data_IF_401445261305
#
_entry.id   IF_401445261305
#
_cell.length_a   1.000
_cell.length_b   1.000
_cell.length_c   1.000
_cell.angle_alpha   90.00
_cell.angle_beta   90.00
_cell.angle_gamma   90.00
#
_symmetry.space_group_name_H-M   'P 1'
#
loop_
_entity.id
_entity.type
_entity.pdbx_description
1 polymer ?
#
# COMPACT_ATOMS: atom_id res chain seq x y z
N UNK A 1 10.01 -11.50 -20.29
CA UNK A 1 9.36 -10.20 -19.92
C UNK A 1 9.11 -9.55 -20.95
N UNK A 2 8.17 -8.43 -20.95
CA UNK A 2 7.89 -7.53 -22.00
C UNK A 2 7.70 -6.27 -21.32
N UNK A 3 8.40 -5.36 -21.01
CA UNK A 3 7.95 -3.88 -20.47
C UNK A 3 6.59 -3.56 -20.86
N UNK A 4 5.55 -2.87 -20.37
CA UNK A 4 4.35 -2.55 -21.16
C UNK A 4 4.35 -1.10 -20.49
N UNK A 5 4.40 -0.72 -18.91
CA UNK A 5 4.99 0.72 -18.85
C UNK A 5 6.00 0.74 -17.27
N UNK A 6 6.72 1.90 -16.95
CA UNK A 6 7.59 2.16 -16.45
C UNK A 6 7.35 3.59 -15.59
N UNK A 7 7.35 3.91 -14.23
CA UNK A 7 6.83 4.90 -14.16
C UNK A 7 7.71 5.31 -12.66
N UNK A 8 7.98 6.41 -12.48
CA UNK A 8 8.89 7.02 -11.47
C UNK A 8 7.84 7.82 -10.36
N UNK A 9 7.15 7.37 -9.34
CA UNK A 9 6.67 8.29 -8.02
C UNK A 9 7.39 8.81 -7.24
N UNK A 10 7.19 10.07 -7.68
CA UNK A 10 7.56 10.98 -6.62
C UNK A 10 7.63 11.01 -5.05
N UNK A 11 8.33 11.23 -3.85
CA UNK A 11 8.12 10.71 -2.52
C UNK A 11 6.89 11.81 -2.63
N UNK A 12 5.69 11.33 -1.38
CA UNK A 12 4.38 11.80 -1.13
C UNK A 12 3.74 12.06 -2.21
N UNK A 13 3.59 11.28 -2.67
CA UNK A 13 2.83 11.70 -4.36
C UNK A 13 1.83 10.02 -4.56
N UNK A 14 0.94 10.72 -5.21
CA UNK A 14 0.11 9.67 -5.81
C UNK A 14 0.46 9.13 -7.54
N UNK A 15 -0.01 7.62 -7.81
CA UNK A 15 0.06 7.20 -9.05
C UNK A 15 -0.96 6.11 -9.30
N UNK A 16 -1.64 6.35 -10.34
CA UNK A 16 -2.72 4.91 -11.08
C UNK A 16 -2.17 4.58 -12.37
N UNK A 17 -2.95 3.57 -12.94
CA UNK A 17 -2.27 2.64 -13.97
C UNK A 17 -3.49 1.44 -14.09
N UNK A 18 -3.60 1.09 -15.53
CA UNK A 18 -4.76 -0.32 -15.73
C UNK A 18 -3.75 -1.03 -16.27
N UNK A 19 -3.58 -2.18 -15.50
CA UNK A 19 -3.21 -3.53 -15.53
C UNK A 19 -4.07 -4.60 -16.20
N UNK A 20 -3.59 -5.49 -16.64
CA UNK A 20 -4.38 -6.69 -17.66
C UNK A 20 -4.45 -7.93 -17.15
N UNK A 21 -5.28 -9.11 -16.84
CA UNK A 21 -5.22 -10.39 -16.63
C UNK A 21 -3.38 -10.68 -16.65
N UNK A 22 -3.12 -11.80 -16.18
CA UNK A 22 -1.54 -11.94 -15.97
C UNK A 22 -0.63 -11.15 -16.22
N UNK A 23 -0.69 -9.72 -16.10
CA UNK A 23 0.23 -8.80 -16.22
C UNK A 23 0.70 -8.82 -14.69
N UNK A 24 2.13 -8.32 -14.36
CA UNK A 24 2.20 -8.31 -13.28
C UNK A 24 3.12 -6.87 -12.76
N UNK A 25 2.61 -6.49 -11.89
CA UNK A 25 3.18 -5.33 -11.67
C UNK A 25 4.36 -4.88 -10.53
N UNK A 26 5.50 -4.44 -10.70
CA UNK A 26 6.55 -4.38 -9.71
C UNK A 26 6.64 -3.20 -9.16
N UNK A 27 6.72 -3.47 -7.71
CA UNK A 27 6.67 -1.94 -7.22
C UNK A 27 8.37 -2.14 -5.98
N UNK A 28 9.38 -1.14 -6.65
CA UNK A 28 10.45 -1.13 -6.02
C UNK A 28 10.36 -0.11 -5.17
N UNK A 29 10.81 -0.41 -3.31
CA UNK A 29 10.14 0.67 -2.90
C UNK A 29 11.38 0.51 -1.67
N UNK A 30 11.75 1.46 -1.11
CA UNK A 30 12.29 1.27 0.43
C UNK A 30 11.84 1.77 1.66
N UNK A 31 10.42 2.55 1.19
CA UNK A 31 9.49 3.37 1.71
C UNK A 31 8.12 2.52 2.30
N UNK A 32 7.23 2.77 3.38
CA UNK A 32 5.83 2.59 2.88
C UNK A 32 4.99 2.68 1.32
N UNK A 33 3.97 1.66 1.07
CA UNK A 33 3.58 2.33 -0.31
C UNK A 33 2.08 1.57 -0.02
N UNK A 34 0.79 2.77 0.06
CA UNK A 34 -0.11 2.51 0.42
C UNK A 34 -0.21 2.30 -0.65
N UNK A 35 -1.16 0.80 -1.35
CA UNK A 35 -1.77 0.04 -2.45
C UNK A 35 -3.03 -0.51 -2.44
N UNK A 36 -3.68 0.27 -3.50
CA UNK A 36 -5.28 -0.07 -3.73
C UNK A 36 -5.35 -0.72 -5.01
N UNK A 37 -6.30 -1.44 -5.59
CA UNK A 37 -6.80 -1.57 -6.94
C UNK A 37 -8.35 -1.83 -6.69
N UNK A 38 -8.80 -1.81 -7.97
CA UNK A 38 -10.46 -1.67 -8.57
C UNK A 38 -10.59 -2.80 -9.41
N UNK A 39 -11.77 -3.57 -9.40
CA UNK A 39 -12.13 -4.31 -10.82
C UNK A 39 -12.26 -3.46 -12.19
N UNK A 40 -11.72 -3.03 -13.23
CA UNK A 40 -11.97 -2.24 -14.20
C UNK A 40 -13.20 -1.87 -14.73
N UNK A 41 -14.33 -3.45 -14.57
CA UNK A 41 -15.50 -3.25 -15.08
C UNK A 41 -16.58 -2.60 -14.34
N UNK A 42 -15.78 -2.99 -13.11
CA UNK A 42 -16.77 -2.32 -11.94
C UNK A 42 -15.94 -2.23 -10.88
N UNK A 43 -15.79 -0.75 -10.53
CA UNK A 43 -15.09 0.29 -9.48
C UNK A 43 -15.53 -0.57 -7.85
N UNK A 44 -16.71 -0.69 -8.20
CA UNK A 44 -17.31 -1.20 -6.42
C UNK A 44 -16.88 -2.25 -6.11
N UNK A 45 -16.02 -2.94 -6.98
CA UNK A 45 -15.33 -4.12 -6.26
C UNK A 45 -13.98 -3.77 -6.10
N UNK A 46 -13.35 -3.91 -5.52
CA UNK A 46 -12.02 -3.32 -4.64
C UNK A 46 -11.59 -4.19 -3.90
N UNK A 47 -10.69 -3.80 -3.39
CA UNK A 47 -9.71 -4.71 -2.58
C UNK A 47 -10.26 -4.46 -1.23
N UNK A 48 -10.02 -5.39 -0.37
CA UNK A 48 -10.53 -5.98 0.90
C UNK A 48 -9.63 -6.37 1.60
N UNK A 49 -9.00 -5.64 2.66
CA UNK A 49 -7.94 -6.55 3.64
C UNK A 49 -8.65 -7.54 4.84
N UNK A 50 -9.98 -7.62 5.26
CA UNK A 50 -10.37 -8.07 6.22
C UNK A 50 -10.67 -9.43 5.41
N UNK A 51 -11.00 -9.56 3.99
CA UNK A 51 -11.04 -11.04 3.41
C UNK A 51 -9.94 -11.40 2.70
N UNK A 52 -8.86 -10.63 2.50
CA UNK A 52 -7.36 -10.89 2.48
C UNK A 52 -6.63 -11.90 3.34
N UNK A 53 -6.80 -11.58 4.56
CA UNK A 53 -6.41 -11.84 5.79
C UNK A 53 -7.60 -13.51 6.25
N UNK A 54 -8.29 -13.29 6.06
CA UNK A 54 -9.73 -14.51 5.58
C UNK A 54 -9.38 -15.50 5.02
N UNK A 55 -9.22 -15.08 3.94
CA UNK A 55 -9.16 -16.25 2.81
C UNK A 55 -7.80 -16.90 2.73
N UNK A 56 -6.52 -16.42 3.48
CA UNK A 56 -4.78 -16.78 3.57
C UNK A 56 -4.90 -17.00 5.29
N UNK A 57 -5.91 -16.71 6.09
CA UNK A 57 -5.75 -17.26 7.67
C UNK A 57 -4.74 -16.56 8.07
N UNK A 58 -4.18 -15.35 7.86
CA UNK A 58 -3.04 -14.94 8.17
C UNK A 58 -3.26 -12.67 8.29
N UNK A 59 -2.73 -13.04 9.18
CA UNK A 59 -2.64 -11.32 9.45
C UNK A 59 -1.25 -10.67 8.24
N UNK A 60 -0.52 -11.51 8.20
CA UNK A 60 0.38 -10.81 7.47
C UNK A 60 0.55 -11.86 5.99
N UNK A 61 0.71 -11.15 4.64
CA UNK A 61 0.86 -11.59 3.67
C UNK A 61 1.90 -11.52 2.75
N UNK A 62 2.74 -12.47 1.91
CA UNK A 62 4.08 -12.43 1.42
C UNK A 62 3.70 -13.42 -0.05
N UNK A 63 4.40 -13.76 -0.21
CA UNK A 63 4.43 -14.63 -1.77
C UNK A 63 3.87 -16.10 -2.00
N UNK A 64 3.14 -16.03 -3.06
CA UNK A 64 1.84 -17.05 -3.00
C UNK A 64 0.55 -16.66 -2.17
N UNK A 65 0.62 -15.86 -1.61
CA UNK A 65 -0.61 -15.16 -1.18
C UNK A 65 -1.85 -14.45 -1.84
N UNK A 66 -2.82 -14.25 -1.74
CA UNK A 66 -4.02 -13.82 -2.56
C UNK A 66 -4.05 -12.60 -2.40
N UNK A 67 -4.58 -11.73 -3.10
CA UNK A 67 -5.59 -10.40 -2.41
C UNK A 67 -6.95 -10.32 -2.90
N UNK A 68 -8.07 -10.29 -1.95
CA UNK A 68 -9.27 -10.44 -2.26
C UNK A 68 -9.65 -9.29 -2.14
N UNK A 69 -11.19 -9.11 -3.27
CA UNK A 69 -11.81 -8.45 -3.32
C UNK A 69 -12.98 -8.32 -2.44
N UNK A 70 -14.13 -6.78 -2.12
CA UNK A 70 -15.09 -7.26 -1.56
C UNK A 70 -16.03 -7.98 -1.79
N UNK A 71 -15.99 -8.63 -2.79
CA UNK A 71 -17.35 -9.50 -3.70
C UNK A 71 -16.71 -11.09 -3.55
N UNK A 72 -15.69 -11.35 -2.77
CA UNK A 72 -14.65 -12.12 -2.27
C UNK A 72 -13.84 -12.53 -3.49
N UNK A 73 -13.51 -11.79 -4.70
CA UNK A 73 -12.86 -12.54 -5.92
C UNK A 73 -11.51 -12.20 -5.90
N UNK A 74 -10.99 -13.47 -6.35
CA UNK A 74 -9.47 -13.16 -6.46
C UNK A 74 -8.82 -12.23 -7.22
N UNK A 75 -8.37 -10.79 -6.86
CA UNK A 75 -8.20 -9.55 -7.50
C UNK A 75 -6.64 -9.63 -7.51
N UNK A 76 -6.22 -10.37 -6.84
CA UNK A 76 -4.64 -10.41 -7.18
C UNK A 76 -3.86 -11.78 -6.46
N UNK A 77 -2.65 -11.95 -6.71
CA UNK A 77 -1.34 -12.84 -6.27
C UNK A 77 0.08 -12.21 -5.96
N UNK A 78 0.36 -12.49 -4.73
CA UNK A 78 1.72 -11.93 -4.79
C UNK A 78 2.75 -13.24 -5.26
N UNK A 79 3.40 -13.00 -6.14
CA UNK A 79 3.92 -13.41 -6.84
C UNK A 79 5.81 -13.80 -6.84
N UNK A 80 5.73 -12.65 -6.07
CA UNK A 80 7.30 -12.55 -5.49
C UNK A 80 7.19 -11.29 -4.20
N UNK A 81 8.03 -11.35 -3.03
CA UNK A 81 8.33 -10.51 -1.82
C UNK A 81 9.99 -10.42 -1.58
N UNK A 82 10.44 -9.17 -1.77
CA UNK A 82 11.98 -9.28 -2.05
C UNK A 82 12.05 -8.63 -0.12
N UNK A 83 11.47 -8.22 0.52
CA UNK A 83 11.07 -8.49 2.11
C UNK A 83 11.10 -8.88 2.90
N UNK A 84 12.48 -9.87 2.93
CA UNK A 84 12.52 -11.45 3.82
C UNK A 84 12.42 -11.60 5.35
N UNK A 85 12.88 -10.05 5.47
CA UNK A 85 13.09 -9.77 7.10
C UNK A 85 12.00 -8.69 7.72
N UNK A 86 10.91 -8.81 6.93
CA UNK A 86 9.97 -7.58 7.43
C UNK A 86 8.64 -8.12 7.29
N UNK A 87 7.61 -7.15 7.12
CA UNK A 87 6.19 -7.48 7.13
C UNK A 87 5.68 -6.68 6.13
N UNK A 88 4.75 -6.99 5.74
CA UNK A 88 3.77 -5.54 4.92
C UNK A 88 2.37 -5.67 6.11
N UNK A 89 1.92 -4.54 5.74
CA UNK A 89 0.24 -4.70 6.47
C UNK A 89 -0.84 -4.56 6.75
N UNK A 90 -2.10 -4.82 7.03
CA UNK A 90 -3.27 -5.05 6.31
C UNK A 90 -4.49 -4.56 7.89
N UNK A 91 -3.63 -3.90 8.40
CA UNK A 91 -4.40 -3.63 9.87
C UNK A 91 -4.90 -1.90 9.72
N UNK A 92 -3.78 -1.32 9.38
CA UNK A 92 -3.75 0.43 8.97
C UNK A 92 -4.81 0.87 7.89
N UNK A 93 -5.14 2.08 7.67
CA UNK A 93 -6.01 3.01 6.08
C UNK A 93 -4.55 3.60 6.67
N UNK A 94 -5.23 4.54 5.47
CA UNK A 94 -4.54 5.68 4.57
C UNK A 94 -3.87 6.56 5.90
N UNK A 95 -2.54 7.17 5.89
CA UNK A 95 -2.30 8.59 6.71
C UNK A 95 -3.11 9.43 5.72
N UNK A 96 -2.93 10.84 6.61
CA UNK A 96 -3.21 12.40 5.81
C UNK A 96 -3.05 12.95 6.58
N UNK A 97 -3.14 13.95 5.93
CA UNK A 97 -3.06 15.59 6.83
C UNK A 97 -3.43 15.75 7.77
N UNK A 98 -4.62 15.47 7.88
CA UNK A 98 -5.49 15.73 8.93
C UNK A 98 -4.88 15.17 10.23
N UNK A 99 -4.52 13.43 10.29
CA UNK A 99 -3.63 12.92 11.41
C UNK A 99 -2.77 13.18 11.72
N UNK A 100 -1.82 14.14 11.04
CA UNK A 100 -0.81 14.43 11.19
C UNK A 100 -1.00 15.66 12.00
N UNK A 101 -1.96 16.45 11.52
CA UNK A 101 -2.39 17.94 12.56
C UNK A 101 -2.96 17.69 13.58
N UNK A 102 -3.76 16.35 13.62
CA UNK A 102 -4.43 16.36 15.24
C UNK A 102 -3.51 15.26 16.30
N UNK A 103 -2.45 14.98 15.87
CA UNK A 103 -1.61 13.97 16.25
C UNK A 103 -0.35 14.91 16.81
N UNK A 104 -0.39 16.36 16.40
CA UNK A 104 0.39 17.16 16.80
C UNK A 104 -0.01 17.81 17.83
N UNK A 105 -1.32 18.39 17.47
CA UNK A 105 -2.12 19.15 18.45
C UNK A 105 -2.18 18.55 19.56
N UNK A 106 -2.64 16.98 19.88
CA UNK A 106 -2.63 15.88 21.07
C UNK A 106 -0.98 15.74 21.44
N UNK A 107 -0.20 16.00 20.60
CA UNK A 107 1.19 15.84 21.46
C UNK A 107 1.82 14.32 21.60
N UNK A 108 0.94 13.38 20.34
CA UNK A 108 0.79 12.37 20.24
C UNK A 108 1.93 11.47 19.01
N UNK A 109 2.46 12.44 19.02
CA UNK A 109 3.51 11.93 17.33
C UNK A 109 4.38 11.08 17.79
N UNK A 110 4.76 11.13 19.36
CA UNK A 110 6.07 10.32 19.93
C UNK A 110 5.24 8.63 20.21
N UNK A 111 4.04 8.77 20.31
CA UNK A 111 3.35 6.93 20.35
C UNK A 111 3.33 6.69 18.96
N UNK A 112 3.33 7.18 17.97
CA UNK A 112 2.95 6.86 16.40
C UNK A 112 3.99 6.46 15.95
N UNK A 113 5.40 7.60 16.06
CA UNK A 113 6.35 6.69 15.12
C UNK A 113 7.78 7.05 16.35
N UNK A 114 8.64 6.20 15.63
CA UNK A 114 9.50 5.84 16.61
C UNK A 114 10.79 6.51 16.00
N UNK A 115 10.40 7.94 16.43
CA UNK A 115 11.79 9.19 15.95
C UNK A 115 11.19 10.38 15.75
N UNK A 116 11.61 11.27 16.33
CA UNK A 116 11.35 12.68 16.18
C UNK A 116 10.95 13.27 15.02
N UNK A 117 9.82 13.63 14.73
CA UNK A 117 8.93 14.25 13.69
C UNK A 117 9.27 15.88 13.64
N UNK A 118 10.27 16.00 13.33
CA UNK A 118 10.22 18.23 13.43
C UNK A 118 9.16 18.78 12.42
N UNK A 119 9.25 17.82 11.33
CA UNK A 119 7.85 18.57 10.30
C UNK A 119 7.02 17.41 10.52
N UNK A 120 5.88 17.96 9.82
CA UNK A 120 4.54 17.43 9.75
C UNK A 120 4.26 17.55 7.91
N UNK A 121 3.82 16.55 7.16
CA UNK A 121 3.32 16.77 5.93
C UNK A 121 2.32 17.37 6.21
N UNK A 122 1.43 18.22 5.21
CA UNK A 122 0.48 19.13 4.72
C UNK A 122 -0.85 18.22 4.37
N UNK A 123 0.09 17.03 3.62
CA UNK A 123 -0.69 15.82 2.66
C UNK A 123 -0.20 14.76 3.43
N UNK A 124 -1.08 13.34 3.00
CA UNK A 124 -0.26 12.17 3.01
C UNK A 124 -0.92 11.19 2.02
N UNK A 125 -0.98 10.03 2.17
CA UNK A 125 -1.70 8.43 1.42
C UNK A 125 -3.32 9.11 1.01
N UNK A 126 -3.96 9.29 1.78
CA UNK A 126 -5.28 9.47 1.85
C UNK A 126 -5.51 10.64 0.48
N UNK A 127 -4.52 12.11 0.50
CA UNK A 127 -5.10 12.98 -0.19
C UNK A 127 -4.15 12.43 -2.21
N UNK A 128 -3.33 11.68 -1.57
CA UNK A 128 -2.16 11.47 -2.76
C UNK A 128 -2.99 10.05 -3.39
N UNK A 129 -4.15 9.49 -3.02
CA UNK A 129 -4.91 7.86 -3.64
C UNK A 129 -5.42 8.70 -4.17
N UNK A 130 -6.63 9.75 -3.19
CA UNK A 130 -8.33 10.29 -3.86
C UNK A 130 -7.58 11.26 -5.00
N UNK A 131 -6.63 11.86 -5.49
CA UNK A 131 -5.68 12.59 -6.77
C UNK A 131 -6.18 11.92 -7.52
N UNK A 132 -4.86 10.74 -7.32
CA UNK A 132 -4.83 9.64 -8.40
C UNK A 132 -5.70 8.79 -8.97
N UNK A 133 -6.92 8.17 -8.47
CA UNK A 133 -8.24 8.03 -8.20
C UNK A 133 -8.91 8.63 -9.06
N UNK A 134 -9.41 10.25 -9.26
CA UNK A 134 -10.04 10.88 -9.23
C UNK A 134 -10.30 11.25 -11.14
N UNK A 135 -9.31 10.88 -11.77
CA UNK A 135 -9.86 10.88 -13.52
C UNK A 135 -10.75 9.53 -13.67
N UNK A 136 -11.00 8.63 -12.95
CA UNK A 136 -11.73 7.46 -12.69
C UNK A 136 -12.76 7.57 -12.14
N UNK A 137 -13.25 8.77 -11.67
CA UNK A 137 -14.42 9.18 -11.10
C UNK A 137 -15.07 8.76 -9.67
N UNK A 138 -13.31 7.72 -9.07
CA UNK A 138 -13.66 7.26 -7.86
C UNK A 138 -13.47 8.69 -6.87
N UNK A 139 -14.40 8.53 -5.71
CA UNK A 139 -14.23 9.74 -4.66
C UNK A 139 -13.70 8.88 -3.40
N UNK A 140 -12.96 9.92 -2.57
CA UNK A 140 -12.53 9.50 -1.48
C UNK A 140 -12.94 8.15 -0.67
N UNK A 141 -14.13 8.06 -0.28
CA UNK A 141 -15.58 7.67 0.63
C UNK A 141 -15.17 6.19 -0.08
N UNK A 142 -14.99 5.61 -1.59
CA UNK A 142 -14.78 5.01 -2.11
C UNK A 142 -13.74 4.23 -2.18
N UNK A 143 -12.32 4.83 -1.64
CA UNK A 143 -11.46 4.16 -1.99
C UNK A 143 -10.78 3.22 -0.59
N UNK A 144 -10.45 1.89 -0.98
CA UNK A 144 -10.19 1.17 0.18
C UNK A 144 -9.26 1.25 1.12
N UNK A 145 -9.43 0.68 2.47
CA UNK A 145 -8.11 0.48 2.77
C UNK A 145 -7.22 -0.57 2.53
N UNK A 146 -5.94 0.97 2.11
CA UNK A 146 -4.73 -0.24 1.18
C UNK A 146 -3.88 -1.44 1.82
N UNK A 147 -3.67 -2.24 0.83
CA UNK A 147 -2.15 -2.69 1.33
C UNK A 147 -1.14 -2.03 1.57
N UNK A 148 -0.59 -1.97 2.66
CA UNK A 148 0.25 -1.42 3.19
C UNK A 148 2.02 -2.30 2.50
N UNK A 149 2.62 -1.57 1.57
CA UNK A 149 3.81 -2.79 1.66
C UNK A 149 4.69 -1.46 2.05
N UNK A 150 5.58 -2.46 2.48
CA UNK A 150 7.08 -2.25 3.43
C UNK A 150 6.42 -1.63 4.91
N UNK A 151 5.25 -1.84 5.19
CA UNK A 151 5.33 -0.89 6.66
C UNK A 151 4.98 -2.40 7.52
N UNK A 152 6.35 -2.22 7.81
CA UNK A 152 6.83 -3.33 9.05
C UNK A 152 6.23 -3.35 10.45
N UNK A 153 4.94 -3.55 10.83
CA UNK A 153 4.66 -3.46 12.35
C UNK A 153 4.46 -4.70 13.58
N UNK A 154 5.08 -4.55 14.28
CA UNK A 154 5.44 -5.08 15.57
C UNK A 154 3.39 -5.59 16.27
N UNK A 155 2.85 -6.97 16.22
CA UNK A 155 1.53 -6.78 16.65
C UNK A 155 1.97 -7.94 17.71
N UNK A 156 1.13 -7.73 19.20
CA UNK A 156 1.30 -8.37 20.45
C UNK A 156 0.48 -8.70 20.52
N UNK A 157 0.50 -10.37 20.18
CA UNK A 157 -0.53 -11.73 20.16
C UNK A 157 -1.41 -11.85 21.11
N UNK A 158 -1.26 -11.24 22.65
CA UNK A 158 -2.07 -11.13 23.95
C UNK A 158 -3.14 -10.18 23.50
N UNK A 159 -2.18 -8.50 23.42
CA UNK A 159 -2.94 -7.58 23.69
C UNK A 159 -3.34 -6.79 22.53
N UNK A 160 -2.97 -7.10 21.40
CA UNK A 160 -3.28 -6.52 20.23
C UNK A 160 -2.54 -5.42 19.87
N UNK A 161 -1.50 -5.10 21.08
CA UNK A 161 -1.02 -3.78 20.85
C UNK A 161 0.03 -3.55 19.43
N UNK A 162 -0.52 -2.26 18.81
CA UNK A 162 0.70 -2.20 17.79
C UNK A 162 1.30 -1.63 17.65
N UNK A 163 2.92 -1.18 17.05
CA UNK A 163 3.98 -0.46 17.19
C UNK A 163 4.58 -0.84 15.77
N UNK A 164 4.86 1.16 15.54
CA UNK A 164 5.55 1.35 14.11
C UNK A 164 6.77 0.81 14.91
N UNK A 165 7.42 0.22 13.49
CA UNK A 165 9.28 -0.01 13.52
C UNK A 165 9.73 0.33 12.30
N UNK A 166 11.19 0.89 12.33
CA UNK A 166 12.06 1.52 11.40
C UNK A 166 12.14 0.52 10.08
N UNK A 167 12.12 -0.87 10.54
CA UNK A 167 12.37 -1.64 9.89
C UNK A 167 12.07 -1.63 7.90
N UNK A 168 12.41 -1.59 7.23
CA UNK A 168 12.28 -1.04 5.44
C UNK A 168 13.00 -1.77 4.58
N UNK A 169 12.61 -2.62 3.54
CA UNK A 169 13.58 -3.52 2.51
C UNK A 169 14.32 -2.47 2.40
N UNK A 170 15.91 -3.16 2.08
CA UNK A 170 17.07 -2.52 1.37
C UNK A 170 16.83 -1.98 -0.17
N UNK A 171 17.50 -1.29 -0.32
CA UNK A 171 17.67 -0.81 -1.81
C UNK A 171 17.55 -1.60 -2.67
N UNK A 172 17.32 -1.33 -3.92
CA UNK A 172 16.75 -2.22 -5.09
C UNK A 172 15.53 -3.66 -4.51
N UNK A 173 15.21 -3.65 -3.26
CA UNK A 173 13.87 -4.66 -3.15
C UNK A 173 12.69 -4.63 -3.63
N UNK A 174 12.20 -5.28 -4.08
CA UNK A 174 10.75 -5.41 -4.94
C UNK A 174 9.54 -6.34 -4.42
N UNK A 175 8.52 -5.89 -5.06
CA UNK A 175 7.38 -6.98 -4.60
C UNK A 175 6.41 -7.14 -6.29
N UNK A 176 6.80 -8.16 -6.54
CA UNK A 176 5.65 -8.72 -7.89
C UNK A 176 4.68 -9.21 -7.24
N UNK A 177 3.46 -8.74 -7.90
CA UNK A 177 2.00 -8.98 -7.83
C UNK A 177 1.27 -9.20 -9.11
N UNK A 178 0.82 -10.64 -9.50
CA UNK A 178 0.28 -10.60 -10.42
C UNK A 178 -1.39 -10.48 -10.72
N UNK A 179 -2.08 -9.90 -12.01
CA UNK A 179 -3.35 -9.40 -12.10
C UNK A 179 -3.97 -10.39 -12.26
N UNK A 180 -5.09 -11.15 -11.91
CA UNK A 180 -5.92 -12.31 -11.97
C UNK A 180 -6.77 -11.94 -12.41
N UNK A 181 -7.33 -10.29 -12.95
CA UNK A 181 -8.48 -10.03 -13.64
C UNK A 181 -8.02 -8.65 -14.14
N UNK A 182 -8.50 -7.92 -15.26
CA UNK A 182 -8.57 -6.93 -15.47
C UNK A 182 -8.74 -5.77 -13.86
N UNK A 183 -8.36 -4.87 -13.60
CA UNK A 183 -7.60 -4.00 -12.37
C UNK A 183 -7.34 -2.60 -13.16
N UNK A 184 -7.81 -1.36 -12.15
CA UNK A 184 -7.03 -0.36 -12.11
C UNK A 184 -6.51 -0.38 -10.75
N UNK A 185 -5.43 -0.19 -10.99
CA UNK A 185 -4.36 -0.40 -9.72
C UNK A 185 -3.85 1.59 -8.93
N UNK A 186 -3.61 1.83 -7.63
CA UNK A 186 -3.26 2.73 -7.87
C UNK A 186 -2.61 2.67 -6.36
N UNK A 187 -1.96 3.26 -6.13
CA UNK A 187 -0.61 3.52 -5.05
C UNK A 187 -0.04 5.26 -4.78
N UNK A 188 0.34 5.25 -3.10
CA UNK A 188 0.64 6.14 -2.78
C UNK A 188 2.12 5.82 -2.30
N UNK A 189 3.29 6.53 -2.98
CA UNK A 189 4.65 6.79 -2.20
C UNK A 189 4.48 7.57 -0.71
N UNK A 190 4.60 6.84 0.52
CA UNK A 190 3.87 7.19 1.55
C UNK A 190 4.92 7.95 2.13
N UNK A 191 4.21 9.24 3.01
CA UNK A 191 5.44 10.33 3.66
C UNK A 191 6.35 9.54 4.41
N UNK A 192 5.93 8.41 4.98
CA UNK A 192 6.75 7.79 5.91
C UNK A 192 6.80 8.27 7.33
N UNK A 193 6.68 8.80 7.94
CA UNK A 193 7.05 9.79 9.26
C UNK A 193 7.52 8.65 10.15
N UNK A 194 7.49 7.34 10.02
CA UNK A 194 8.94 6.12 10.41
C UNK A 194 10.18 6.51 9.99
N UNK A 195 10.20 6.24 9.00
CA UNK A 195 11.36 6.21 8.30
C UNK A 195 11.90 7.66 7.70
N UNK A 196 11.13 8.16 7.16
CA UNK A 196 11.35 9.54 6.42
C UNK A 196 11.25 8.72 4.61
N UNK A 197 9.98 9.12 4.19
CA UNK A 197 9.44 8.47 2.82
C UNK A 197 10.82 9.05 1.60
N UNK A 198 10.19 7.98 0.48
CA UNK A 198 11.36 7.92 -0.39
C UNK A 198 10.37 7.87 -2.14
N UNK A 199 11.30 8.27 -3.57
CA UNK A 199 10.08 7.85 -4.24
C UNK A 199 10.12 6.28 -4.49
N UNK A 200 9.18 5.70 -5.29
CA UNK A 200 8.67 4.79 -5.87
C UNK A 200 8.50 4.32 -7.49
N UNK A 201 9.37 3.34 -7.60
CA UNK A 201 9.33 3.10 -9.36
C UNK A 201 8.41 1.46 -9.35
N UNK A 202 7.30 1.54 -10.39
CA UNK A 202 6.63 0.75 -10.73
C UNK A 202 7.15 0.17 -12.26
N UNK A 203 6.46 -0.82 -12.52
CA UNK A 203 6.86 -1.31 -13.69
C UNK A 203 5.87 -1.86 -13.82
N UNK A 204 5.28 -2.25 -14.66
CA UNK A 204 4.09 -3.40 -15.52
C UNK A 204 4.86 -4.15 -16.58
N UNK A 205 4.38 -5.23 -16.41
CA UNK A 205 4.80 -5.99 -17.71
C UNK A 205 4.79 -7.36 -17.69
N UNK A 206 5.14 -8.26 -19.06
CA UNK A 206 3.90 -9.46 -18.89
C UNK A 206 5.35 -9.99 -18.95
N UNK A 207 5.32 -11.51 -18.09
CA UNK A 207 6.20 -12.37 -17.60
C UNK A 207 6.48 -13.24 -18.57
#
# INVERSE_FOLDING_TARGET
MKIISQTHVPHNSGWSGEIEINQVIRITATTTVDFVFFKRQNLRERFDQARTKVYNMTLFVTAGHKLMGRDNQHMMTIVYDGFKEGRHDLQKGMCSGYRFRLAKQENRLAEYYPREIKEIPDHGCYENLTKAVAAYGIIAEDIPSPFNLNQHMKIDGVTGKMEHTQLRPEEGNYMDIRAEMDLLVALSACPDLAVGGKPVDVMIYEP
#
